data_IF_778222122692
#
_entry.id   IF_778222122692
#
_cell.length_a   1.000
_cell.length_b   1.000
_cell.length_c   1.000
_cell.angle_alpha   90.00
_cell.angle_beta   90.00
_cell.angle_gamma   90.00
#
_symmetry.space_group_name_H-M   'P 1'
#
loop_
_entity.id
_entity.type
_entity.pdbx_description
1 polymer ?
#
# COMPACT_ATOMS: atom_id res chain seq x y z
N UNK A 1 10.49 10.69 56.54
CA UNK A 1 11.50 11.97 55.66
C UNK A 1 11.53 11.13 53.81
N UNK A 2 11.23 11.55 53.04
CA UNK A 2 10.92 11.32 51.64
C UNK A 2 12.06 11.26 51.08
N UNK A 3 13.19 10.20 50.88
CA UNK A 3 14.39 10.24 49.78
C UNK A 3 13.97 10.12 48.20
N UNK A 4 13.83 11.19 47.75
CA UNK A 4 14.37 11.60 46.82
C UNK A 4 15.00 11.77 46.39
N UNK A 5 15.65 10.87 45.22
CA UNK A 5 16.83 10.98 44.45
C UNK A 5 16.98 12.13 44.20
N UNK A 6 18.36 12.40 44.24
CA UNK A 6 19.04 13.76 43.70
C UNK A 6 18.81 13.86 42.24
N UNK A 7 18.50 15.45 41.80
CA UNK A 7 18.46 15.46 40.93
C UNK A 7 19.11 15.00 39.58
N UNK A 8 20.49 15.20 40.10
CA UNK A 8 21.80 15.08 39.49
C UNK A 8 21.81 13.39 39.37
N UNK A 9 21.50 12.26 39.92
CA UNK A 9 21.33 11.04 39.70
C UNK A 9 20.02 10.82 39.12
N UNK A 10 19.08 11.44 39.24
CA UNK A 10 17.95 11.51 38.06
C UNK A 10 18.41 11.65 36.87
N UNK A 11 19.26 13.00 36.32
CA UNK A 11 19.58 13.06 34.92
C UNK A 11 20.58 11.75 34.59
N UNK A 12 21.62 11.47 35.41
CA UNK A 12 22.53 10.75 35.27
C UNK A 12 21.76 8.90 35.00
N UNK A 13 20.44 8.84 35.74
CA UNK A 13 19.61 7.64 35.19
C UNK A 13 19.51 7.84 33.56
N UNK A 14 18.47 8.95 33.67
CA UNK A 14 17.81 9.44 31.81
C UNK A 14 18.84 9.59 31.04
N UNK A 15 19.88 10.06 31.29
CA UNK A 15 21.02 9.81 30.33
C UNK A 15 21.46 8.32 29.96
N UNK A 16 21.77 7.31 30.78
CA UNK A 16 22.16 6.10 30.75
C UNK A 16 21.29 5.39 29.93
N UNK A 17 19.53 5.45 30.75
CA UNK A 17 18.44 4.66 29.65
C UNK A 17 17.62 5.25 28.52
N UNK A 18 18.87 6.59 28.62
CA UNK A 18 18.71 7.00 26.81
C UNK A 18 19.56 6.25 25.76
N UNK A 19 21.01 6.00 26.02
CA UNK A 19 22.19 4.90 25.60
C UNK A 19 22.12 3.33 25.81
N UNK A 20 20.73 3.06 26.41
CA UNK A 20 20.59 1.48 26.89
C UNK A 20 19.41 1.29 26.09
N UNK A 21 18.24 1.84 26.29
CA UNK A 21 16.87 1.85 25.73
C UNK A 21 16.38 1.25 24.46
N UNK A 22 17.30 2.03 23.34
CA UNK A 22 17.63 1.57 21.74
C UNK A 22 17.99 0.25 21.46
N UNK A 23 18.25 -0.36 22.17
CA UNK A 23 18.64 -1.88 22.44
C UNK A 23 17.49 -2.60 22.75
N UNK A 24 16.61 -2.24 23.44
CA UNK A 24 15.59 -2.93 23.70
C UNK A 24 13.76 -2.45 23.68
N UNK A 25 14.45 -0.93 22.96
CA UNK A 25 13.07 -0.84 22.20
C UNK A 25 12.81 -1.11 20.40
N UNK A 26 14.20 -1.94 20.32
CA UNK A 26 13.92 -1.91 18.91
C UNK A 26 12.92 -3.12 18.24
N UNK A 27 12.17 -3.83 18.93
CA UNK A 27 10.55 -4.44 18.53
C UNK A 27 9.17 -3.47 18.86
N UNK A 28 9.52 -2.75 19.73
CA UNK A 28 8.21 -1.84 19.59
C UNK A 28 8.15 -0.55 18.88
N UNK A 29 9.66 0.07 18.05
CA UNK A 29 9.05 1.40 17.52
C UNK A 29 8.26 0.60 15.96
N UNK A 30 9.37 -0.49 15.54
CA UNK A 30 8.97 -1.34 14.56
C UNK A 30 7.34 -1.50 13.77
N UNK A 31 7.06 -1.80 15.22
CA UNK A 31 5.49 -2.58 15.57
C UNK A 31 4.24 -1.18 15.61
N UNK A 32 4.93 -0.08 16.28
CA UNK A 32 3.74 1.25 16.11
C UNK A 32 3.58 1.95 14.83
N UNK A 33 4.76 2.03 14.40
CA UNK A 33 4.54 2.57 12.46
C UNK A 33 4.13 1.45 11.81
N UNK A 34 4.15 0.10 12.22
CA UNK A 34 2.89 -1.08 11.26
C UNK A 34 1.66 -1.07 12.14
N UNK A 35 1.26 -0.32 13.33
CA UNK A 35 0.04 -0.03 14.04
C UNK A 35 -0.72 0.97 13.21
N UNK A 36 0.18 2.49 13.21
CA UNK A 36 -0.26 3.37 12.52
C UNK A 36 -1.07 3.33 11.01
N UNK A 37 -0.27 2.53 10.30
CA UNK A 37 -0.17 1.95 8.84
C UNK A 37 -1.26 1.14 8.95
N UNK A 38 -1.95 0.15 10.45
CA UNK A 38 -3.15 -0.76 9.82
C UNK A 38 -4.38 0.08 10.78
N UNK A 39 -4.24 1.26 11.27
CA UNK A 39 -5.11 1.85 11.71
C UNK A 39 -6.05 2.58 10.82
N UNK A 40 -5.04 3.28 9.81
CA UNK A 40 -5.93 4.06 8.89
C UNK A 40 -6.15 2.81 7.89
N UNK A 41 -6.37 1.51 8.11
CA UNK A 41 -7.60 0.35 7.34
C UNK A 41 -8.63 -0.05 7.83
N UNK A 42 -9.07 0.29 8.89
CA UNK A 42 -10.05 0.75 9.79
C UNK A 42 -11.56 0.90 9.82
N UNK A 43 -11.12 2.17 9.54
CA UNK A 43 -12.21 2.83 8.35
C UNK A 43 -13.46 2.03 7.41
N UNK A 44 -14.46 1.29 7.65
CA UNK A 44 -15.25 0.81 6.76
C UNK A 44 -15.50 1.36 5.68
N UNK A 45 -14.78 1.05 4.44
CA UNK A 45 -14.88 1.44 3.50
C UNK A 45 -16.41 2.50 2.85
N UNK A 46 -17.12 3.35 3.39
CA UNK A 46 -18.34 3.63 3.23
C UNK A 46 -17.82 5.35 2.26
N UNK A 47 -18.21 4.63 1.09
CA UNK A 47 -17.99 5.66 -0.23
C UNK A 47 -16.87 5.34 -0.83
N UNK A 48 -16.17 4.32 -0.98
CA UNK A 48 -15.87 3.88 -2.57
C UNK A 48 -16.91 4.04 -3.61
N UNK A 49 -16.94 5.33 -4.23
CA UNK A 49 -17.44 6.03 -5.41
C UNK A 49 -16.46 4.87 -6.47
N UNK A 50 -17.32 4.28 -6.95
CA UNK A 50 -16.99 3.42 -8.02
C UNK A 50 -16.79 4.97 -9.47
N UNK A 51 -15.12 4.73 -9.37
CA UNK A 51 -14.99 5.79 -10.53
C UNK A 51 -16.01 5.40 -12.03
N UNK A 52 -16.42 5.91 -12.49
CA UNK A 52 -17.58 5.90 -13.56
C UNK A 52 -15.97 5.64 -14.86
N UNK A 53 -16.26 5.26 -16.18
CA UNK A 53 -15.03 5.28 -17.13
C UNK A 53 -14.60 7.10 -17.49
N UNK A 54 -15.61 7.83 -17.30
CA UNK A 54 -15.05 9.36 -17.55
C UNK A 54 -14.62 10.29 -16.64
N UNK A 55 -14.62 9.25 -15.43
CA UNK A 55 -14.04 10.21 -13.53
C UNK A 55 -12.43 9.91 -13.93
N UNK A 56 -11.73 8.45 -14.70
CA UNK A 56 -10.95 8.24 -14.52
C UNK A 56 -9.71 8.90 -15.05
N UNK A 57 -8.38 9.35 -14.45
CA UNK A 57 -7.21 10.00 -14.79
C UNK A 57 -6.70 9.31 -16.10
N UNK A 58 -6.31 10.57 -17.41
CA UNK A 58 -5.32 9.90 -18.69
C UNK A 58 -4.38 8.98 -17.84
N UNK A 59 -3.87 8.96 -17.32
CA UNK A 59 -2.69 7.91 -16.36
C UNK A 59 -3.52 7.27 -15.14
N UNK A 60 -3.13 6.24 -15.29
CA UNK A 60 -4.03 5.07 -14.19
C UNK A 60 -2.58 4.19 -13.58
N UNK A 61 -3.02 4.65 -12.11
CA UNK A 61 -2.10 3.73 -11.16
C UNK A 61 -2.73 2.57 -10.39
N UNK A 62 -1.79 1.82 -10.21
CA UNK A 62 -2.47 0.75 -9.71
C UNK A 62 -3.65 0.58 -8.84
N UNK A 63 -3.61 1.94 -7.78
CA UNK A 63 -4.42 2.13 -7.16
C UNK A 63 -6.37 2.44 -8.03
N UNK A 64 -6.00 3.18 -8.63
CA UNK A 64 -7.19 3.71 -9.61
C UNK A 64 -7.63 2.52 -10.00
N UNK A 65 -7.16 1.25 -10.80
CA UNK A 65 -7.35 0.39 -11.25
C UNK A 65 -8.07 -0.61 -10.04
N UNK A 66 -7.23 -0.55 -9.03
CA UNK A 66 -8.12 -1.05 -7.96
C UNK A 66 -9.76 -0.97 -7.28
N UNK A 67 -9.88 0.85 -7.79
CA UNK A 67 -10.79 1.30 -7.78
C UNK A 67 -11.65 1.08 -8.21
N UNK A 68 -11.51 1.02 -9.71
CA UNK A 68 -12.16 0.67 -10.90
C UNK A 68 -12.75 -0.86 -11.00
N UNK A 69 -12.17 -1.43 -11.05
CA UNK A 69 -12.17 -3.29 -11.03
C UNK A 69 -12.07 -3.66 -9.94
N UNK A 70 -11.98 -3.45 -8.61
CA UNK A 70 -12.12 -4.14 -7.53
C UNK A 70 -11.37 -5.52 -7.41
N UNK A 71 -10.19 -5.22 -8.13
CA UNK A 71 -9.19 -6.23 -8.22
C UNK A 71 -8.17 -5.96 -6.69
N UNK A 72 -8.06 -6.90 -6.49
CA UNK A 72 -6.72 -6.78 -5.28
C UNK A 72 -5.19 -6.16 -5.64
N UNK A 73 -5.38 -5.39 -4.94
CA UNK A 73 -4.02 -4.22 -5.25
C UNK A 73 -2.62 -5.33 -5.73
N UNK A 74 -2.39 -6.22 -4.67
CA UNK A 74 -1.26 -7.06 -5.44
C UNK A 74 -2.08 -7.50 -6.63
N UNK A 75 -2.75 -8.30 -6.95
CA UNK A 75 -3.34 -8.65 -8.28
C UNK A 75 -3.15 -7.69 -9.75
N UNK A 76 -3.21 -6.33 -9.38
CA UNK A 76 -3.17 -5.31 -10.16
C UNK A 76 -1.59 -4.98 -10.25
N UNK A 77 -0.88 -4.87 -9.26
CA UNK A 77 0.45 -4.89 -9.52
C UNK A 77 0.97 -6.19 -10.42
N UNK A 78 0.81 -7.17 -10.12
CA UNK A 78 1.45 -8.73 -10.35
C UNK A 78 0.59 -8.67 -12.07
N UNK A 79 -0.25 -7.83 -12.47
CA UNK A 79 -0.84 -7.47 -13.60
C UNK A 79 0.28 -6.32 -14.51
N UNK A 80 0.47 -5.38 -13.93
CA UNK A 80 1.04 -4.14 -14.77
C UNK A 80 2.10 -4.64 -14.84
N UNK A 81 3.04 -5.97 -14.04
CA UNK A 81 4.27 -6.50 -13.96
C UNK A 81 4.46 -7.26 -15.09
N UNK A 82 3.24 -8.33 -16.20
CA UNK A 82 2.85 -8.95 -16.57
C UNK A 82 3.32 -8.61 -18.14
N UNK A 83 3.78 -8.80 -19.41
CA UNK A 83 3.39 -8.59 -20.70
C UNK A 83 2.03 -8.63 -21.10
N UNK A 84 1.45 -7.66 -22.17
CA UNK A 84 0.41 -7.56 -22.51
C UNK A 84 0.10 -9.13 -23.16
N UNK A 85 1.21 -9.54 -23.49
CA UNK A 85 1.27 -10.76 -24.86
C UNK A 85 0.61 -11.91 -24.09
N UNK A 86 1.09 -12.01 -22.59
CA UNK A 86 0.79 -12.89 -21.85
C UNK A 86 -0.71 -12.52 -20.87
N UNK A 87 -1.37 -11.59 -21.12
CA UNK A 87 -2.52 -10.70 -20.37
C UNK A 87 -2.01 -10.11 -19.57
N UNK A 88 -0.89 -9.53 -19.47
CA UNK A 88 -0.44 -8.33 -18.13
C UNK A 88 -1.14 -7.01 -18.83
N UNK A 89 -1.70 -6.05 -17.87
CA UNK A 89 -2.18 -4.93 -17.82
C UNK A 89 -1.15 -4.24 -18.93
N UNK A 90 -1.50 -3.39 -19.56
CA UNK A 90 -0.41 -2.68 -20.63
C UNK A 90 -0.04 -1.44 -19.61
N UNK A 91 1.21 -1.55 -19.44
CA UNK A 91 1.72 -0.48 -18.21
C UNK A 91 3.14 0.04 -18.84
N UNK A 92 3.34 1.37 -18.19
CA UNK A 92 4.71 1.95 -18.31
C UNK A 92 5.41 2.48 -16.75
N UNK A 93 6.78 2.35 -17.14
CA UNK A 93 7.17 3.32 -15.68
C UNK A 93 8.07 4.75 -15.91
N UNK A 94 7.35 5.87 -15.69
CA UNK A 94 7.76 7.20 -15.72
C UNK A 94 8.67 7.14 -14.22
N UNK A 95 9.92 7.16 -14.32
CA UNK A 95 10.48 6.93 -13.26
C UNK A 95 10.15 6.19 -12.16
N UNK A 96 10.11 6.39 -10.75
CA UNK A 96 9.31 5.75 -9.89
C UNK A 96 8.10 5.16 -10.23
N UNK A 97 7.32 5.27 -10.18
CA UNK A 97 5.90 4.66 -10.28
C UNK A 97 5.83 3.87 -11.40
N UNK A 98 4.86 3.12 -11.22
CA UNK A 98 3.88 2.15 -12.74
C UNK A 98 2.83 3.03 -12.77
N UNK A 99 2.62 2.84 -13.87
CA UNK A 99 1.19 3.86 -14.61
C UNK A 99 0.57 2.97 -15.96
N UNK A 100 -0.36 3.06 -15.89
CA UNK A 100 -1.28 2.42 -17.46
C UNK A 100 -2.02 3.46 -17.74
N UNK A 101 -1.93 3.81 -19.66
CA UNK A 101 -2.63 4.35 -20.14
C UNK A 101 -4.27 4.48 -19.81
N UNK A 102 -5.12 5.38 -19.83
CA UNK A 102 -6.50 5.01 -19.79
C UNK A 102 -7.10 4.09 -20.71
N UNK A 103 -6.51 4.59 -21.93
CA UNK A 103 -7.33 4.26 -23.31
C UNK A 103 -7.08 2.56 -23.48
N UNK A 104 -5.13 2.33 -23.09
CA UNK A 104 -5.03 1.24 -23.32
C UNK A 104 -5.57 0.08 -22.33
N UNK A 105 -5.44 0.70 -20.90
CA UNK A 105 -6.53 -0.18 -19.61
C UNK A 105 -7.61 -0.40 -20.25
N UNK A 106 -8.76 0.51 -20.81
CA UNK A 106 -9.95 0.35 -20.92
C UNK A 106 -10.32 -0.91 -22.01
N UNK A 107 -9.70 -0.64 -23.23
CA UNK A 107 -9.29 -1.87 -24.39
C UNK A 107 -8.91 -3.21 -23.68
N UNK A 108 -7.56 -3.26 -23.01
CA UNK A 108 -7.42 -4.33 -22.31
C UNK A 108 -8.44 -4.90 -21.30
N UNK A 109 -9.50 -4.36 -20.86
CA UNK A 109 -10.44 -4.00 -19.61
C UNK A 109 -11.43 -5.20 -20.42
N UNK A 110 -12.20 -4.58 -21.41
CA UNK A 110 -12.93 -4.98 -22.62
C UNK A 110 -12.81 -6.67 -23.01
N UNK A 111 -11.68 -6.30 -23.85
CA UNK A 111 -10.85 -7.24 -24.16
C UNK A 111 -11.03 -8.68 -23.18
N UNK A 112 -10.58 -8.57 -22.30
CA UNK A 112 -10.38 -9.53 -20.88
C UNK A 112 -11.60 -9.92 -20.61
N UNK A 113 -12.57 -9.14 -20.46
CA UNK A 113 -14.53 -9.74 -20.09
C UNK A 113 -14.81 -10.45 -21.02
N UNK A 114 -14.29 -10.15 -22.49
CA UNK A 114 -14.86 -10.56 -23.87
C UNK A 114 -14.24 -12.23 -23.94
N UNK A 115 -13.15 -12.29 -23.51
CA UNK A 115 -12.31 -13.75 -23.22
C UNK A 115 -12.76 -14.58 -22.60
N UNK A 116 -13.18 -14.29 -21.50
CA UNK A 116 -14.28 -15.23 -20.23
C UNK A 116 -13.03 -15.70 -19.34
N UNK A 117 -11.46 -14.69 -19.48
CA UNK A 117 -10.49 -15.56 -18.72
C UNK A 117 -10.58 -15.56 -17.24
N UNK A 118 -10.63 -17.04 -16.47
CA UNK A 118 -10.90 -17.60 -15.42
C UNK A 118 -9.39 -17.40 -14.75
N UNK A 119 -9.22 -16.54 -14.05
CA UNK A 119 -8.04 -15.94 -13.42
C UNK A 119 -7.43 -17.53 -12.90
N UNK A 120 -6.21 -17.78 -12.78
CA UNK A 120 -5.49 -18.85 -12.35
C UNK A 120 -5.39 -18.80 -10.73
N UNK A 121 -6.55 -19.11 -9.98
CA UNK A 121 -6.87 -19.24 -8.77
C UNK A 121 -5.50 -20.35 -8.10
N UNK A 122 -4.34 -19.59 -8.03
CA UNK A 122 -3.11 -20.46 -7.43
C UNK A 122 -3.93 -21.04 -5.95
N UNK A 123 -4.08 -22.34 -6.52
CA UNK A 123 -4.47 -23.14 -5.14
C UNK A 123 -3.26 -23.34 -4.01
#
# INVERSE_FOLDING_TARGET
MSDQPSEEAMRNLYQFLGRVLPKYLGTEIREEQRRDAKELNSEPDRHRSFLSREELPNNLSAKDIHQFTNIKLRTVYDLMNKSPECGGIPSFRIGKPLLSDREEFLRWWDETKEKGRKWPSHK
#
